data_IF_843135055084
#
_entry.id   IF_843135055084
#
_cell.length_a   1.000
_cell.length_b   1.000
_cell.length_c   1.000
_cell.angle_alpha   90.00
_cell.angle_beta   90.00
_cell.angle_gamma   90.00
#
_symmetry.space_group_name_H-M   'P 1'
#
loop_
_entity.id
_entity.type
_entity.pdbx_description
1 polymer ?
#
# COMPACT_ATOMS: atom_id res chain seq x y z
N UNK A 1 -5.24 26.63 -3.28
CA UNK A 1 -5.54 25.93 -3.78
C UNK A 1 -5.55 24.73 -2.71
N UNK A 2 -6.07 23.86 -2.15
CA UNK A 2 -6.05 22.78 -1.05
C UNK A 2 -5.12 21.38 -2.10
N UNK A 3 -4.14 21.27 -0.64
CA UNK A 3 -3.23 20.52 -1.31
C UNK A 3 -2.76 19.27 0.11
N UNK A 4 -1.43 18.54 -0.45
CA UNK A 4 -1.54 17.61 0.75
C UNK A 4 0.17 17.83 1.21
N UNK A 5 0.36 17.30 2.41
CA UNK A 5 1.29 17.36 3.12
C UNK A 5 1.31 15.77 3.18
N UNK A 6 3.11 15.46 3.29
CA UNK A 6 3.46 13.80 3.91
C UNK A 6 4.12 13.77 5.27
N UNK A 7 3.92 12.93 6.17
CA UNK A 7 4.67 13.26 7.14
C UNK A 7 5.47 11.36 7.49
N UNK A 8 6.67 11.84 7.44
CA UNK A 8 7.48 10.30 7.31
C UNK A 8 7.89 9.47 5.94
N UNK A 9 9.13 10.16 6.03
CA UNK A 9 9.77 9.41 4.33
C UNK A 9 10.33 8.21 4.26
N UNK A 10 10.27 7.19 4.93
CA UNK A 10 10.58 6.02 4.52
C UNK A 10 10.64 5.48 3.09
N UNK A 11 10.05 3.69 3.23
CA UNK A 11 10.31 3.37 1.56
C UNK A 11 8.84 3.89 0.86
N UNK A 12 7.69 3.98 1.80
CA UNK A 12 6.49 4.30 1.12
C UNK A 12 6.36 5.87 0.76
N UNK A 13 6.82 6.86 1.56
CA UNK A 13 6.69 7.96 1.95
C UNK A 13 7.66 8.33 0.90
N UNK A 14 8.69 7.80 0.60
CA UNK A 14 9.39 8.41 -0.21
C UNK A 14 9.33 7.95 -1.72
N UNK A 15 8.50 7.06 -2.06
CA UNK A 15 7.76 6.68 -3.15
C UNK A 15 6.88 7.46 -3.63
N UNK A 16 5.55 7.67 -2.98
CA UNK A 16 4.54 8.48 -2.63
C UNK A 16 5.32 9.95 -3.12
N UNK A 17 6.27 10.66 -3.00
CA UNK A 17 6.58 11.73 -2.96
C UNK A 17 7.51 11.69 -4.62
N UNK A 18 7.76 10.79 -4.59
CA UNK A 18 8.60 10.55 -6.73
C UNK A 18 7.32 10.13 -7.46
N UNK A 19 6.25 9.56 -6.74
CA UNK A 19 5.12 9.34 -8.00
C UNK A 19 4.76 10.77 -8.02
N UNK A 20 4.03 11.57 -7.01
CA UNK A 20 3.52 12.86 -6.65
C UNK A 20 3.85 14.15 -7.64
N UNK A 21 5.48 13.74 -7.29
CA UNK A 21 6.77 14.93 -8.01
C UNK A 21 6.46 14.79 -9.59
N UNK A 22 6.04 13.78 -10.13
CA UNK A 22 6.19 13.32 -11.42
C UNK A 22 4.55 13.47 -11.93
N UNK A 23 3.65 13.05 -11.47
CA UNK A 23 2.34 12.86 -11.66
C UNK A 23 1.41 14.16 -11.25
N UNK A 24 1.35 14.71 -10.19
CA UNK A 24 0.68 15.71 -9.85
C UNK A 24 1.68 16.30 -8.91
N UNK A 25 2.86 16.74 -9.17
CA UNK A 25 3.66 18.50 -8.85
C UNK A 25 3.01 19.15 -7.85
N UNK A 26 1.86 19.75 -8.42
CA UNK A 26 0.60 21.01 -7.84
C UNK A 26 0.46 20.46 -6.56
N UNK A 27 -0.04 19.32 -6.25
CA UNK A 27 -0.62 18.78 -4.82
C UNK A 27 0.30 18.53 -3.69
N UNK A 28 1.77 18.68 -3.65
CA UNK A 28 2.44 17.85 -2.85
C UNK A 28 3.10 20.00 -2.09
N UNK A 29 2.61 19.99 -0.66
CA UNK A 29 3.04 21.45 -0.46
C UNK A 29 4.01 21.53 1.05
N UNK A 30 3.84 20.03 1.29
CA UNK A 30 4.81 20.54 2.65
C UNK A 30 5.82 18.49 2.58
N UNK A 31 6.77 18.66 3.40
CA UNK A 31 7.48 17.23 3.78
C UNK A 31 7.48 17.26 5.00
N UNK A 32 7.38 16.35 5.93
CA UNK A 32 8.02 16.16 7.51
C UNK A 32 8.58 15.06 7.53
N UNK A 33 9.94 14.41 8.29
CA UNK A 33 10.85 13.79 8.60
C UNK A 33 11.97 13.74 10.01
N UNK A 34 11.96 13.26 10.80
CA UNK A 34 13.07 13.69 11.66
C UNK A 34 14.41 13.74 11.50
N UNK A 35 14.46 12.93 10.20
CA UNK A 35 16.19 12.93 9.72
C UNK A 35 16.33 14.32 9.35
N UNK A 36 17.60 14.00 9.05
CA UNK A 36 18.64 15.50 8.76
C UNK A 36 18.14 15.11 6.68
N UNK A 37 18.25 16.66 6.32
CA UNK A 37 18.05 17.28 4.81
C UNK A 37 19.05 16.05 3.81
N UNK A 38 20.13 16.14 4.37
CA UNK A 38 21.18 15.77 3.24
C UNK A 38 20.90 13.84 3.29
N UNK A 39 20.72 13.33 4.64
CA UNK A 39 19.88 11.85 4.48
C UNK A 39 18.57 11.88 3.54
N UNK A 40 17.49 12.52 4.05
CA UNK A 40 16.85 12.65 2.96
C UNK A 40 16.66 12.63 1.82
N UNK A 41 17.29 13.98 1.08
CA UNK A 41 17.88 13.90 -0.25
C UNK A 41 18.52 12.43 -0.67
N UNK A 42 20.12 11.76 0.10
CA UNK A 42 20.40 11.00 -0.08
C UNK A 42 19.32 9.63 -0.83
N UNK A 43 18.56 9.30 0.29
CA UNK A 43 17.97 8.35 0.13
C UNK A 43 16.53 8.41 -1.05
N UNK A 44 16.12 9.92 -1.36
CA UNK A 44 15.76 9.92 -2.39
C UNK A 44 16.10 10.01 -3.56
N UNK A 45 17.28 9.95 -3.64
CA UNK A 45 18.29 9.94 -4.92
C UNK A 45 18.42 8.56 -5.29
N UNK A 46 18.94 8.16 -4.36
CA UNK A 46 19.13 6.39 -4.40
C UNK A 46 18.30 5.42 -3.47
N UNK A 47 17.45 4.44 -4.35
CA UNK A 47 17.25 3.73 -3.98
C UNK A 47 17.55 2.12 -4.31
N UNK A 48 18.16 1.64 -3.12
CA UNK A 48 18.31 -0.16 -3.87
C UNK A 48 17.86 -1.11 -4.46
N UNK A 49 15.99 -0.71 -4.30
CA UNK A 49 15.28 -1.42 -5.12
C UNK A 49 14.68 -1.07 -6.39
N UNK A 50 14.20 0.32 -6.11
CA UNK A 50 13.41 1.26 -7.00
C UNK A 50 14.45 1.69 -7.93
N UNK A 51 16.02 2.10 -7.68
CA UNK A 51 16.65 3.10 -8.34
C UNK A 51 17.09 4.76 -8.10
N UNK A 52 17.51 5.25 -9.24
CA UNK A 52 17.36 6.68 -9.37
C UNK A 52 15.97 7.06 -9.92
N UNK A 53 15.25 8.31 -9.01
CA UNK A 53 14.08 8.75 -10.53
C UNK A 53 14.49 9.40 -11.08
N UNK A 54 13.36 9.93 -12.04
CA UNK A 54 13.37 10.12 -13.71
C UNK A 54 13.62 11.52 -13.45
N UNK A 55 13.15 12.06 -12.16
CA UNK A 55 13.80 13.69 -11.83
C UNK A 55 14.65 14.12 -11.25
N UNK A 56 15.35 15.55 -11.09
CA UNK A 56 16.55 15.70 -9.84
C UNK A 56 15.84 16.34 -9.14
N UNK A 57 16.55 15.76 -7.93
CA UNK A 57 16.01 16.24 -6.30
C UNK A 57 17.14 16.41 -5.67
N UNK A 58 16.93 17.83 -4.85
CA UNK A 58 18.50 18.66 -4.16
C UNK A 58 17.46 19.15 -2.91
N UNK A 59 18.52 19.08 -1.76
CA UNK A 59 18.28 20.15 -1.08
C UNK A 59 18.79 21.23 -1.04
N UNK A 60 17.93 21.85 -0.20
CA UNK A 60 18.02 23.91 -0.38
C UNK A 60 17.69 23.98 1.48
N UNK A 61 18.67 24.68 1.63
CA UNK A 61 18.58 25.86 2.74
C UNK A 61 18.38 27.03 3.32
N UNK A 62 17.22 27.80 3.29
CA UNK A 62 16.95 29.20 2.84
C UNK A 62 16.67 29.87 4.38
N UNK A 63 17.03 30.71 4.73
CA UNK A 63 16.77 31.25 6.11
C UNK A 63 16.20 30.33 7.56
N UNK A 64 17.07 29.35 7.50
CA UNK A 64 16.94 28.25 8.08
C UNK A 64 15.73 27.45 8.58
N UNK A 65 15.16 27.55 7.16
CA UNK A 65 14.25 26.34 6.88
C UNK A 65 14.58 25.38 5.78
N UNK A 66 14.43 24.47 5.43
CA UNK A 66 14.81 23.12 4.72
C UNK A 66 14.04 22.93 3.69
N UNK A 67 14.45 22.29 2.61
CA UNK A 67 13.82 22.34 1.55
C UNK A 67 14.00 21.76 0.67
N UNK A 68 13.04 20.57 0.01
CA UNK A 68 13.12 19.66 -0.90
C UNK A 68 13.22 20.37 -2.43
N UNK A 69 13.80 20.53 -3.38
CA UNK A 69 13.81 20.69 -4.63
C UNK A 69 13.66 19.61 -5.34
N UNK A 70 12.67 19.34 -5.80
CA UNK A 70 11.54 17.66 -6.80
C UNK A 70 11.28 18.79 -8.00
N UNK A 71 12.50 18.57 -9.20
CA UNK A 71 12.56 18.81 -10.26
C UNK A 71 12.07 20.39 -10.25
N UNK A 72 11.61 21.26 -10.70
CA UNK A 72 11.27 23.00 -10.37
C UNK A 72 10.42 23.42 -9.29
N UNK A 73 9.92 22.40 -8.59
CA UNK A 73 9.01 22.36 -7.65
C UNK A 73 10.06 22.29 -6.05
N UNK A 74 10.06 23.56 -5.37
CA UNK A 74 10.98 23.39 -4.00
C UNK A 74 9.51 23.17 -2.84
N UNK A 75 9.92 22.81 -2.17
CA UNK A 75 8.84 21.97 -1.26
C UNK A 75 9.51 22.18 0.54
N UNK A 76 9.09 23.05 1.00
CA UNK A 76 9.36 22.88 2.68
C UNK A 76 9.31 21.01 3.22
N UNK A 77 10.76 21.08 4.24
CA UNK A 77 10.74 19.90 4.99
C UNK A 77 11.12 20.58 5.96
N UNK A 78 9.78 19.62 7.03
CA UNK A 78 10.13 20.05 8.71
C UNK A 78 10.74 18.55 9.10
N UNK A 79 10.94 18.80 10.47
CA UNK A 79 12.12 18.06 11.36
C UNK A 79 10.83 17.57 12.60
N UNK A 80 9.69 17.59 12.76
CA UNK A 80 8.91 17.59 14.29
C UNK A 80 8.80 15.95 14.36
N UNK A 81 9.46 15.47 15.34
CA UNK A 81 8.95 14.08 16.01
C UNK A 81 7.46 13.78 16.36
N UNK A 82 6.54 14.85 16.38
CA UNK A 82 5.50 14.90 16.99
C UNK A 82 4.88 15.52 16.21
N UNK A 83 3.69 14.60 15.24
CA UNK A 83 2.58 15.10 14.65
C UNK A 83 1.84 16.51 14.96
N UNK A 84 1.40 16.84 16.54
CA UNK A 84 1.15 17.93 17.02
C UNK A 84 1.99 18.92 16.62
N UNK A 85 3.33 19.07 16.51
CA UNK A 85 4.02 20.43 16.45
C UNK A 85 4.64 20.67 15.03
N UNK A 86 4.26 19.73 13.94
CA UNK A 86 4.51 20.49 12.87
C UNK A 86 3.76 21.13 12.15
N UNK A 87 4.74 22.48 11.52
CA UNK A 87 3.96 23.55 11.27
C UNK A 87 3.23 23.53 9.62
N UNK A 88 2.74 22.82 9.23
CA UNK A 88 2.07 22.27 8.24
C UNK A 88 1.42 23.73 7.74
N UNK A 89 1.59 24.56 6.34
CA UNK A 89 1.11 25.83 5.71
C UNK A 89 -0.28 25.59 5.67
N UNK A 90 -0.52 26.75 5.89
CA UNK A 90 -2.53 27.22 5.34
C UNK A 90 -2.92 26.20 4.13
N UNK A 91 -2.16 25.81 3.32
CA UNK A 91 -2.72 25.19 2.11
C UNK A 91 -2.71 23.47 2.44
N UNK A 92 -2.15 23.26 3.15
CA UNK A 92 -2.46 21.86 3.48
C UNK A 92 -3.98 21.34 4.09
N UNK A 93 -4.10 20.86 3.09
CA UNK A 93 -5.79 20.51 3.69
C UNK A 93 -5.80 19.02 4.29
N UNK A 94 -5.32 18.15 3.76
CA UNK A 94 -4.92 16.60 3.67
C UNK A 94 -3.43 16.53 4.01
N UNK A 95 -3.22 15.60 5.00
CA UNK A 95 -2.15 15.12 5.29
C UNK A 95 -1.95 13.17 5.31
N UNK A 96 -0.54 12.84 4.64
CA UNK A 96 -0.38 11.27 4.33
C UNK A 96 0.47 10.72 5.38
N UNK A 97 0.29 10.41 6.64
CA UNK A 97 0.54 10.19 7.67
C UNK A 97 1.20 8.60 7.17
N UNK A 98 3.12 8.32 6.90
CA UNK A 98 3.40 7.60 6.15
C UNK A 98 5.21 7.18 7.23
N UNK A 99 4.76 7.78 8.23
CA UNK A 99 5.58 7.08 9.18
C UNK A 99 5.90 6.15 9.93
N UNK A 100 4.69 5.08 9.76
CA UNK A 100 4.46 3.96 10.59
C UNK A 100 4.59 3.47 11.65
N UNK A 101 4.55 5.21 12.34
CA UNK A 101 4.45 5.39 14.33
C UNK A 101 3.10 5.47 14.59
N UNK A 102 2.48 6.41 13.91
CA UNK A 102 0.94 6.35 14.59
C UNK A 102 -0.13 6.45 13.43
N UNK A 103 -0.12 5.14 13.60
CA UNK A 103 -1.20 3.89 12.94
C UNK A 103 -2.25 4.15 13.54
N UNK A 104 -2.89 4.02 14.93
CA UNK A 104 -3.94 4.64 15.66
C UNK A 104 -5.06 5.73 14.82
N UNK A 105 -6.10 5.90 15.10
CA UNK A 105 -6.73 7.31 15.13
C UNK A 105 -6.53 8.25 15.93
N UNK A 106 -6.33 8.10 16.85
CA UNK A 106 -6.10 9.06 18.46
C UNK A 106 -4.50 9.70 17.84
N UNK A 107 -3.74 9.11 17.48
CA UNK A 107 -2.06 9.20 16.89
C UNK A 107 -2.22 10.08 16.13
N UNK A 108 -2.77 9.35 14.66
CA UNK A 108 -3.33 10.33 13.46
C UNK A 108 -3.77 11.51 13.45
N UNK A 109 -5.14 11.54 14.16
CA UNK A 109 -5.66 12.52 14.54
C UNK A 109 -5.59 13.62 14.99
N UNK A 110 -3.90 13.61 15.59
CA UNK A 110 -3.05 15.14 16.27
C UNK A 110 -2.36 16.23 14.62
N UNK A 111 -2.26 15.47 13.86
CA UNK A 111 -2.29 16.04 12.28
C UNK A 111 -3.52 17.08 12.15
N UNK A 112 -4.73 16.92 12.76
CA UNK A 112 -6.08 17.57 12.82
C UNK A 112 -5.98 18.86 13.28
N UNK A 113 -5.26 19.77 13.06
CA UNK A 113 -4.99 21.13 13.13
C UNK A 113 -4.88 22.03 12.16
N UNK A 114 -5.08 23.31 12.24
CA UNK A 114 -5.18 24.77 11.42
C UNK A 114 -6.19 24.30 9.81
N UNK A 115 -5.34 24.09 9.17
CA UNK A 115 -6.23 23.93 7.78
C UNK A 115 -6.13 22.46 7.26
N UNK A 116 -5.46 21.38 8.32
CA UNK A 116 -5.35 20.27 8.13
C UNK A 116 -6.98 19.84 8.22
N UNK A 117 -7.71 18.95 7.66
CA UNK A 117 -9.52 18.91 7.60
C UNK A 117 -9.39 17.39 7.72
N UNK A 118 -8.53 16.46 7.15
CA UNK A 118 -8.23 14.91 6.95
C UNK A 118 -6.80 14.57 7.00
N UNK A 119 -6.96 13.12 7.63
CA UNK A 119 -5.61 12.68 7.33
C UNK A 119 -6.03 10.77 6.39
N UNK A 120 -4.75 10.31 5.95
CA UNK A 120 -4.20 9.15 5.14
C UNK A 120 -3.59 8.37 5.43
N UNK A 121 -3.72 7.79 6.83
CA UNK A 121 -3.11 6.62 7.54
C UNK A 121 -2.26 5.61 5.74
N UNK A 122 -1.13 5.10 5.64
CA UNK A 122 -0.65 4.36 4.80
C UNK A 122 -0.11 3.63 5.42
N UNK A 123 -0.81 2.79 6.51
CA UNK A 123 -0.65 1.42 7.68
C UNK A 123 -2.24 0.73 7.23
N UNK A 124 -2.27 -0.07 7.86
CA UNK A 124 -3.43 -0.77 8.37
C UNK A 124 -3.56 -0.26 9.20
N UNK A 125 -4.73 0.36 9.91
CA UNK A 125 -5.09 1.10 11.22
C UNK A 125 -6.71 0.24 11.97
N UNK A 126 -6.34 -0.34 12.81
CA UNK A 126 -7.70 -0.93 13.92
C UNK A 126 -8.42 -0.04 14.31
N UNK A 127 -8.61 1.42 13.79
CA UNK A 127 -9.71 1.83 14.65
C UNK A 127 -9.54 3.17 13.89
N UNK A 128 -9.23 3.44 12.56
CA UNK A 128 -9.82 4.32 11.82
C UNK A 128 -11.33 4.42 11.29
N UNK A 129 -11.30 5.98 11.26
CA UNK A 129 -12.86 6.17 10.67
C UNK A 129 -13.29 5.48 9.52
N UNK A 130 -12.73 4.92 8.68
CA UNK A 130 -12.55 3.99 7.66
C UNK A 130 -11.13 3.33 6.92
N UNK A 131 -11.30 2.31 6.66
CA UNK A 131 -10.14 1.29 6.02
C UNK A 131 -10.81 1.15 4.18
N UNK A 132 -9.66 2.21 3.43
CA UNK A 132 -10.72 2.00 2.34
C UNK A 132 -9.69 1.21 1.70
N UNK A 133 -10.28 0.66 0.31
CA UNK A 133 -9.64 0.21 -0.80
C UNK A 133 -10.45 0.87 -2.07
N UNK A 134 -9.85 1.86 -2.69
CA UNK A 134 -11.08 2.64 -3.31
C UNK A 134 -11.71 1.86 -4.18
N UNK A 135 -11.05 0.56 -5.27
CA UNK A 135 -12.25 0.67 -6.37
C UNK A 135 -13.06 -1.00 -5.43
N UNK A 136 -12.66 -1.40 -4.26
CA UNK A 136 -14.03 -2.33 -3.85
C UNK A 136 -14.75 -1.58 -2.63
N UNK A 137 -14.59 -0.71 -1.48
CA UNK A 137 -15.68 0.29 -0.79
C UNK A 137 -15.24 1.36 -0.74
N UNK A 138 -15.05 1.82 -1.82
CA UNK A 138 -14.73 3.71 -2.07
C UNK A 138 -16.17 4.51 -1.79
N UNK A 139 -16.98 3.45 -2.16
CA UNK A 139 -18.27 4.14 -2.19
C UNK A 139 -18.84 5.19 -0.47
N UNK A 140 -17.94 3.94 0.37
CA UNK A 140 -18.30 4.03 1.42
C UNK A 140 -17.62 5.17 2.04
N UNK A 141 -16.93 5.90 1.80
CA UNK A 141 -16.09 7.19 2.19
C UNK A 141 -17.01 8.36 1.77
N UNK A 142 -17.86 8.97 2.89
CA UNK A 142 -18.08 10.29 3.54
C UNK A 142 -17.09 11.11 3.94
N UNK A 143 -16.74 11.93 3.36
CA UNK A 143 -15.63 12.76 4.00
C UNK A 143 -16.15 14.20 5.15
N UNK A 144 -17.72 13.46 5.29
CA UNK A 144 -18.14 14.61 6.49
C UNK A 144 -17.63 13.57 7.88
N UNK A 145 -17.60 12.43 7.64
CA UNK A 145 -17.51 11.66 8.89
C UNK A 145 -16.44 11.52 9.01
N UNK A 146 -15.54 10.56 7.89
CA UNK A 146 -14.15 10.24 7.76
C UNK A 146 -13.53 11.33 7.64
N UNK A 147 -12.83 10.99 9.02
CA UNK A 147 -11.65 12.01 9.02
C UNK A 147 -10.15 11.91 8.60
N UNK A 148 -10.32 10.60 9.94
CA UNK A 148 -8.82 9.59 9.71
C UNK A 148 -9.37 8.29 9.21
N UNK A 149 -8.38 8.53 7.57
CA UNK A 149 -8.43 7.46 6.68
C UNK A 149 -7.23 6.26 6.99
N UNK A 150 -7.86 5.03 6.45
CA UNK A 150 -6.64 4.05 6.41
C UNK A 150 -6.44 3.46 5.36
N UNK A 151 -5.49 3.37 4.47
CA UNK A 151 -5.15 2.92 3.24
C UNK A 151 -4.89 1.33 3.12
N UNK A 152 -5.57 0.80 4.32
CA UNK A 152 -5.36 -0.80 4.45
C UNK A 152 -3.48 -1.06 4.54
N UNK A 153 -3.69 -2.15 3.79
CA UNK A 153 -1.75 -2.62 3.59
C UNK A 153 -1.80 -3.31 2.08
N UNK A 154 -0.38 -3.60 1.48
CA UNK A 154 -0.45 -3.73 0.24
C UNK A 154 -0.77 -5.09 0.02
N UNK A 155 -0.92 -6.05 0.56
CA UNK A 155 -1.31 -7.57 0.76
C UNK A 155 -2.95 -7.54 0.18
N UNK A 156 -3.62 -6.70 1.35
CA UNK A 156 -5.17 -6.04 1.34
C UNK A 156 -5.56 -5.75 -0.01
N UNK A 157 -4.21 -4.77 -0.59
CA UNK A 157 -4.67 -3.69 -2.19
C UNK A 157 -4.39 -4.91 -2.96
N UNK A 158 -3.77 -5.87 -3.05
CA UNK A 158 -3.37 -6.82 -4.11
C UNK A 158 -4.34 -8.25 -3.89
N UNK A 159 -5.13 -8.40 -2.43
CA UNK A 159 -5.95 -9.79 -2.82
C UNK A 159 -7.60 -8.98 -2.59
N UNK A 160 -8.25 -7.98 -2.50
CA UNK A 160 -9.36 -7.93 -2.16
C UNK A 160 -9.52 -7.91 -4.16
N UNK A 161 -9.00 -7.20 -4.92
CA UNK A 161 -9.68 -7.19 -6.01
C UNK A 161 -9.94 -8.66 -6.48
N UNK A 162 -8.73 -9.88 -6.16
CA UNK A 162 -8.71 -11.30 -6.97
C UNK A 162 -9.86 -11.54 -5.93
N UNK A 163 -10.61 -11.53 -4.51
CA UNK A 163 -11.71 -11.92 -3.89
C UNK A 163 -12.96 -11.36 -4.50
N UNK A 164 -13.10 -10.00 -4.96
CA UNK A 164 -13.86 -9.58 -5.57
C UNK A 164 -14.20 -10.05 -6.75
N UNK A 165 -13.49 -10.20 -7.52
CA UNK A 165 -13.52 -10.65 -9.13
C UNK A 165 -14.19 -11.84 -8.94
N UNK A 166 -13.85 -13.12 -7.96
CA UNK A 166 -14.17 -14.37 -7.94
C UNK A 166 -15.62 -14.77 -7.00
N UNK A 167 -15.56 -13.73 -6.15
CA UNK A 167 -17.43 -13.59 -5.83
C UNK A 167 -17.85 -13.36 -6.80
N UNK A 168 -17.83 -12.06 -7.28
CA UNK A 168 -18.93 -11.80 -8.44
C UNK A 168 -19.39 -12.19 -9.16
N UNK A 169 -18.18 -13.24 -10.16
CA UNK A 169 -18.11 -14.35 -11.37
C UNK A 169 -19.02 -15.42 -10.73
N UNK A 170 -18.52 -15.47 -9.48
CA UNK A 170 -18.34 -17.19 -9.08
C UNK A 170 -19.61 -17.13 -7.91
N UNK A 171 -19.24 -16.51 -7.21
CA UNK A 171 -19.86 -16.37 -5.37
C UNK A 171 -18.79 -17.22 -4.15
N UNK A 172 -18.56 -16.53 -3.28
CA UNK A 172 -17.08 -17.40 -2.26
C UNK A 172 -17.82 -18.04 -1.29
N UNK A 173 -17.51 -19.53 -1.09
CA UNK A 173 -17.96 -19.78 -0.09
C UNK A 173 -17.53 -19.76 1.21
N UNK A 174 -15.70 -20.65 0.87
CA UNK A 174 -14.72 -20.28 1.68
C UNK A 174 -13.62 -19.93 0.90
N UNK A 175 -12.66 -19.45 1.79
CA UNK A 175 -11.87 -18.90 1.33
C UNK A 175 -10.15 -18.89 2.33
N UNK A 176 -9.15 -19.34 1.90
CA UNK A 176 -7.63 -19.28 2.23
C UNK A 176 -6.94 -18.80 1.54
N UNK A 177 -6.03 -18.04 2.41
CA UNK A 177 -5.17 -17.06 1.96
C UNK A 177 -3.49 -17.56 2.31
N UNK A 178 -2.74 -17.76 1.31
CA UNK A 178 -0.77 -17.52 1.75
C UNK A 178 -0.48 -16.39 0.97
N UNK A 179 0.59 -15.42 1.60
CA UNK A 179 1.06 -14.80 1.30
C UNK A 179 2.47 -14.79 1.44
N UNK A 180 3.82 -14.96 0.28
CA UNK A 180 4.68 -15.30 0.40
C UNK A 180 5.70 -13.52 0.16
N UNK A 181 5.68 -13.46 1.03
CA UNK A 181 6.09 -12.12 1.66
C UNK A 181 7.73 -11.58 1.64
N UNK A 182 7.95 -10.71 1.13
CA UNK A 182 9.46 -10.16 1.11
C UNK A 182 9.83 -9.12 2.60
N UNK A 183 11.13 -9.41 3.01
CA UNK A 183 11.18 -9.00 3.93
C UNK A 183 10.85 -7.38 4.55
N UNK A 184 11.06 -6.95 5.52
CA UNK A 184 10.59 -5.84 6.18
C UNK A 184 11.77 -4.90 7.09
N UNK A 185 11.13 -3.93 7.36
CA UNK A 185 12.29 -3.09 8.38
C UNK A 185 11.80 -3.97 9.56
N UNK A 186 10.55 -4.24 9.77
CA UNK A 186 10.30 -4.80 11.18
C UNK A 186 11.29 -6.51 11.34
N UNK A 187 11.81 -7.03 10.33
CA UNK A 187 12.63 -8.44 10.69
C UNK A 187 13.63 -7.75 10.94
N UNK A 188 14.48 -9.07 11.63
CA UNK A 188 16.50 -8.81 12.16
C UNK A 188 16.72 -8.78 11.02
N UNK A 189 18.11 -8.18 10.60
CA UNK A 189 19.03 -9.00 9.79
C UNK A 189 19.70 -9.92 10.54
N UNK A 190 19.90 -10.02 11.90
CA UNK A 190 20.68 -11.25 12.44
C UNK A 190 19.87 -11.12 13.70
N UNK A 191 19.83 -12.42 14.33
CA UNK A 191 18.76 -12.77 15.80
C UNK A 191 19.18 -11.89 16.68
N UNK A 192 17.82 -11.17 16.80
CA UNK A 192 17.88 -10.35 17.70
C UNK A 192 16.21 -10.39 18.40
N UNK A 193 16.13 -10.08 19.71
CA UNK A 193 14.73 -9.83 20.41
C UNK A 193 13.81 -9.34 19.50
N UNK A 194 12.51 -9.60 19.66
CA UNK A 194 11.05 -9.32 19.10
C UNK A 194 10.19 -9.65 19.68
N UNK A 195 9.15 -9.31 19.53
CA UNK A 195 7.48 -9.44 20.26
C UNK A 195 7.07 -11.26 19.54
N UNK A 196 7.36 -11.00 18.47
CA UNK A 196 6.92 -12.16 17.39
C UNK A 196 8.09 -13.26 17.54
N UNK A 197 8.47 -14.36 17.94
CA UNK A 197 9.90 -15.16 17.83
C UNK A 197 10.07 -15.56 16.95
N UNK A 198 9.93 -15.71 15.44
CA UNK A 198 9.67 -16.08 14.68
C UNK A 198 10.15 -15.19 13.92
N UNK A 199 9.76 -13.98 14.02
CA UNK A 199 10.62 -12.35 13.45
C UNK A 199 12.11 -11.80 14.32
N UNK A 200 12.25 -12.78 15.37
CA UNK A 200 13.60 -12.41 16.25
C UNK A 200 14.40 -13.41 15.01
N UNK A 201 14.53 -14.04 14.16
CA UNK A 201 15.41 -14.76 13.29
C UNK A 201 16.13 -14.07 11.93
N UNK A 202 17.01 -14.47 11.56
CA UNK A 202 17.86 -13.54 10.50
C UNK A 202 16.53 -13.64 9.23
N UNK A 203 16.20 -12.39 9.03
CA UNK A 203 15.51 -12.51 7.71
C UNK A 203 16.02 -12.89 6.82
N UNK A 204 17.21 -12.83 6.30
CA UNK A 204 17.98 -13.10 5.15
C UNK A 204 18.20 -15.41 4.64
N UNK A 205 18.23 -15.30 6.37
CA UNK A 205 18.52 -16.97 6.26
C UNK A 205 17.02 -17.87 6.36
N UNK A 206 16.13 -17.77 6.69
CA UNK A 206 15.36 -18.08 7.02
C UNK A 206 13.84 -17.63 6.17
N UNK A 207 12.47 -18.52 6.04
CA UNK A 207 11.58 -18.52 5.54
C UNK A 207 10.87 -18.82 6.74
N UNK A 208 9.99 -17.49 7.07
CA UNK A 208 9.42 -16.64 8.19
C UNK A 208 7.66 -17.09 8.50
N UNK A 209 7.47 -18.08 8.92
CA UNK A 209 5.87 -18.18 9.00
C UNK A 209 5.54 -16.96 10.24
N UNK A 210 4.27 -16.40 9.88
CA UNK A 210 4.00 -15.38 10.68
C UNK A 210 2.34 -14.77 10.43
N UNK A 211 1.90 -14.17 11.07
CA UNK A 211 0.58 -13.59 11.13
C UNK A 211 0.60 -12.21 10.03
N UNK A 212 -0.29 -11.44 9.52
CA UNK A 212 -0.12 -10.50 8.55
C UNK A 212 -1.32 -9.58 8.60
N UNK A 213 -1.38 -8.84 9.23
CA UNK A 213 -2.65 -7.00 9.35
C UNK A 213 -3.36 -7.44 7.76
N UNK A 214 -2.85 -7.76 7.27
CA UNK A 214 -4.17 -7.91 5.76
C UNK A 214 -5.18 -8.67 5.85
N UNK A 215 -5.41 -9.65 6.59
CA UNK A 215 -6.70 -10.20 7.15
C UNK A 215 -7.38 -9.22 7.87
N UNK A 216 -7.25 -8.62 8.87
CA UNK A 216 -7.96 -7.57 9.51
C UNK A 216 -8.92 -6.29 8.94
N UNK A 217 -7.56 -5.89 7.64
CA UNK A 217 -8.06 -4.63 6.58
C UNK A 217 -8.85 -5.63 5.55
N UNK A 218 -8.80 -6.65 4.99
CA UNK A 218 -9.84 -7.73 4.55
C UNK A 218 -10.93 -7.32 4.47
N UNK A 219 -10.76 -7.87 6.16
CA UNK A 219 -12.40 -7.84 7.00
C UNK A 219 -12.97 -6.67 6.89
N UNK A 220 -12.60 -5.42 7.47
CA UNK A 220 -12.73 -4.29 7.45
C UNK A 220 -13.61 -3.44 5.92
N UNK A 221 -12.41 -3.77 4.86
CA UNK A 221 -13.49 -3.45 3.90
C UNK A 221 -14.16 -4.46 2.38
N UNK A 222 -14.01 -5.65 3.05
CA UNK A 222 -15.41 -7.15 2.99
C UNK A 222 -15.86 -7.48 3.82
N UNK A 223 -16.82 -6.89 4.85
CA UNK A 223 -17.14 -7.47 5.32
C UNK A 223 -18.32 -8.88 5.45
N UNK A 224 -18.52 -8.70 4.35
CA UNK A 224 -19.01 -10.05 3.52
C UNK A 224 -18.18 -11.26 3.23
N UNK A 225 -16.88 -11.32 3.88
CA UNK A 225 -16.10 -12.36 2.78
C UNK A 225 -16.65 -13.34 4.09
N UNK A 226 -16.28 -14.65 3.90
CA UNK A 226 -17.29 -15.95 4.61
C UNK A 226 -16.58 -15.93 6.06
N UNK A 227 -17.41 -16.58 6.81
CA UNK A 227 -16.88 -16.84 8.34
C UNK A 227 -15.55 -18.01 8.13
N UNK A 228 -14.35 -17.46 8.80
CA UNK A 228 -12.84 -18.43 8.78
C UNK A 228 -12.19 -18.00 7.51
N UNK A 229 -12.81 -17.00 6.96
CA UNK A 229 -11.67 -16.15 6.08
C UNK A 229 -10.19 -16.16 7.08
N UNK A 230 -9.17 -16.49 6.20
CA UNK A 230 -7.54 -15.93 7.08
C UNK A 230 -6.74 -17.24 6.73
N UNK A 231 -5.28 -17.22 7.04
CA UNK A 231 -4.25 -17.89 6.53
C UNK A 231 -3.06 -17.54 7.16
N UNK A 232 -1.97 -17.46 6.18
CA UNK A 232 -0.36 -17.55 6.68
C UNK A 232 0.19 -16.42 6.29
N UNK A 233 1.02 -15.40 6.88
CA UNK A 233 2.31 -14.82 5.79
C UNK A 233 3.62 -15.83 5.85
N UNK A 234 4.22 -15.44 4.65
CA UNK A 234 5.36 -16.32 5.11
C UNK A 234 6.94 -15.63 4.43
N UNK A 235 7.42 -15.22 5.26
CA UNK A 235 8.76 -14.06 4.79
C UNK A 235 9.19 -14.90 4.73
N UNK A 236 10.05 -14.56 3.51
CA UNK A 236 11.38 -14.98 2.66
C UNK A 236 12.25 -13.78 1.89
N UNK A 237 13.34 -14.36 1.94
CA UNK A 237 14.82 -13.52 1.94
C UNK A 237 14.90 -12.88 0.47
N UNK A 238 13.22 -12.53 0.10
CA UNK A 238 13.76 -11.29 -1.18
C UNK A 238 13.26 -9.93 -0.64
N UNK A 239 13.13 -8.90 -1.51
CA UNK A 239 13.95 -7.18 -0.75
C UNK A 239 12.33 -6.98 -1.57
N UNK A 240 11.67 -7.33 -2.80
CA UNK A 240 10.88 -6.75 -3.71
C UNK A 240 9.39 -8.08 -4.14
N UNK A 241 8.74 -7.08 -4.16
CA UNK A 241 7.31 -8.41 -5.18
C UNK A 241 7.18 -9.38 -4.07
N UNK A 242 5.89 -9.62 -3.59
CA UNK A 242 4.96 -10.40 -2.83
C UNK A 242 3.75 -11.31 -4.29
N UNK A 243 4.03 -12.71 -3.42
CA UNK A 243 2.90 -13.66 -4.11
C UNK A 243 1.84 -13.77 -2.87
N UNK A 244 0.72 -13.63 -3.54
CA UNK A 244 -1.00 -14.26 -2.98
C UNK A 244 -1.25 -15.14 -3.64
N UNK A 245 -1.12 -16.26 -2.69
CA UNK A 245 -1.98 -17.74 -3.01
C UNK A 245 -3.07 -17.61 -2.69
N UNK A 246 -3.93 -17.62 -3.14
CA UNK A 246 -5.63 -18.00 -2.90
C UNK A 246 -6.22 -19.24 -3.26
N UNK A 247 -6.76 -19.38 -2.09
CA UNK A 247 -7.67 -21.07 -2.24
C UNK A 247 -8.97 -20.53 -2.00
N UNK A 248 -10.18 -21.11 -2.56
CA UNK A 248 -11.30 -21.19 -2.38
C UNK A 248 -12.12 -22.07 -3.38
N UNK A 249 -13.18 -22.27 -2.21
CA UNK A 249 -14.94 -22.87 -2.65
C UNK A 249 -15.31 -22.04 -2.99
N UNK A 250 -16.15 -22.13 -4.28
CA UNK A 250 -17.05 -21.30 -5.31
C UNK A 250 -18.88 -21.76 -4.90
N UNK A 251 -19.64 -20.90 -4.77
CA UNK A 251 -21.18 -21.23 -5.13
C UNK A 251 -21.42 -21.59 -5.74
N UNK A 252 -21.09 -21.24 -7.48
CA UNK A 252 -21.37 -21.76 -8.74
C UNK A 252 -19.86 -22.51 -9.13
N UNK A 253 -20.59 -23.73 -9.95
CA UNK A 253 -19.61 -24.25 -10.69
C UNK A 253 -18.54 -23.45 -11.90
N UNK A 254 -17.24 -24.09 -11.58
CA UNK A 254 -16.44 -22.91 -12.61
C UNK A 254 -15.08 -23.83 -13.21
N UNK A 255 -14.79 -23.66 -14.26
CA UNK A 255 -13.26 -24.21 -14.89
C UNK A 255 -12.14 -23.63 -15.01
N UNK A 256 -11.08 -23.81 -15.28
CA UNK A 256 -9.63 -22.92 -15.53
C UNK A 256 -10.29 -22.12 -16.28
N UNK A 257 -10.97 -22.02 -17.45
CA UNK A 257 -10.79 -21.33 -18.76
C UNK A 257 -12.36 -20.30 -18.11
N UNK A 258 -12.99 -20.55 -17.30
CA UNK A 258 -13.80 -19.23 -16.61
C UNK A 258 -13.37 -18.54 -16.15
N UNK A 259 -12.28 -18.91 -15.14
CA UNK A 259 -11.67 -18.71 -14.06
C UNK A 259 -10.75 -17.91 -14.96
N UNK A 260 -9.73 -18.06 -15.50
CA UNK A 260 -9.24 -16.97 -16.34
C UNK A 260 -9.48 -16.29 -17.38
N UNK A 261 -11.35 -16.23 -17.55
CA UNK A 261 -11.62 -15.17 -18.36
C UNK A 261 -12.57 -14.23 -17.34
N UNK A 262 -12.67 -14.65 -16.35
CA UNK A 262 -13.51 -13.37 -15.54
C UNK A 262 -11.83 -12.20 -15.16
N UNK A 263 -10.55 -12.77 -14.39
CA UNK A 263 -9.75 -11.92 -14.70
C UNK A 263 -9.25 -11.43 -15.78
N UNK A 264 -9.28 -11.64 -17.22
CA UNK A 264 -8.92 -11.24 -18.26
C UNK A 264 -10.13 -10.00 -18.33
N UNK A 265 -11.53 -10.38 -18.34
CA UNK A 265 -12.33 -9.21 -18.84
C UNK A 265 -12.00 -8.19 -17.46
N UNK A 266 -11.97 -8.48 -16.31
CA UNK A 266 -11.70 -7.28 -15.16
C UNK A 266 -10.37 -6.67 -15.30
N UNK A 267 -9.32 -7.15 -15.56
CA UNK A 267 -7.97 -6.53 -16.48
C UNK A 267 -8.54 -5.92 -17.44
N UNK A 268 -9.67 -6.07 -18.70
CA UNK A 268 -9.82 -5.05 -19.51
C UNK A 268 -10.88 -4.48 -19.58
N UNK A 269 -11.21 -4.57 -18.21
CA UNK A 269 -13.13 -3.49 -18.32
C UNK A 269 -12.48 -2.40 -16.44
N UNK A 270 -13.21 -2.51 -15.71
CA UNK A 270 -13.40 -1.81 -14.35
C UNK A 270 -12.48 -1.86 -13.94
N UNK A 271 -11.19 -2.80 -13.97
CA UNK A 271 -10.57 -2.83 -13.29
C UNK A 271 -9.28 -2.56 -13.88
N UNK A 272 -8.97 -2.22 -15.21
CA UNK A 272 -7.63 -2.22 -15.71
C UNK A 272 -7.17 -1.37 -14.78
N UNK A 273 -5.71 -1.21 -15.04
CA UNK A 273 -4.48 -0.20 -14.33
C UNK A 273 -4.71 -0.75 -13.12
N UNK A 274 -5.19 -1.43 -12.14
CA UNK A 274 -5.45 -2.29 -11.16
C UNK A 274 -5.35 -3.63 -10.81
N UNK A 275 -5.36 -4.40 -12.20
CA UNK A 275 -5.45 -5.93 -12.42
C UNK A 275 -4.91 -6.15 -13.42
N UNK A 276 -3.17 -6.43 -13.44
CA UNK A 276 -2.74 -6.90 -14.55
C UNK A 276 -2.36 -8.21 -14.83
N UNK A 277 -2.12 -8.76 -15.74
CA UNK A 277 -1.86 -10.30 -16.44
C UNK A 277 -0.51 -10.28 -16.63
N UNK A 278 -0.09 -11.65 -15.98
CA UNK A 278 1.33 -11.66 -15.69
C UNK A 278 1.51 -12.23 -17.48
N UNK A 279 3.07 -11.92 -18.10
CA UNK A 279 3.49 -12.70 -19.14
C UNK A 279 3.93 -14.05 -18.29
N UNK A 280 3.81 -14.89 -19.54
CA UNK A 280 4.19 -16.86 -19.22
C UNK A 280 5.38 -16.54 -18.47
N UNK A 281 5.66 -17.60 -18.14
CA UNK A 281 7.25 -17.82 -17.27
C UNK A 281 7.94 -16.83 -16.16
N UNK A 282 7.04 -15.81 -15.99
CA UNK A 282 7.43 -14.28 -15.21
C UNK A 282 7.51 -15.18 -13.59
N UNK A 283 8.71 -14.59 -12.84
CA UNK A 283 8.93 -14.47 -11.74
C UNK A 283 8.53 -13.08 -11.09
N UNK A 284 9.22 -13.38 -9.67
CA UNK A 284 8.90 -12.05 -8.80
C UNK A 284 10.07 -10.54 -9.29
N UNK A 285 11.17 -10.53 -9.67
CA UNK A 285 11.61 -9.49 -9.91
C UNK A 285 11.39 -8.91 -11.63
N UNK A 286 10.24 -9.81 -12.20
CA UNK A 286 9.65 -9.05 -13.39
C UNK A 286 8.69 -8.02 -13.06
N UNK A 287 8.13 -7.97 -11.77
CA UNK A 287 6.66 -7.00 -11.44
C UNK A 287 7.38 -5.97 -10.33
N UNK A 288 8.98 -6.03 -10.31
CA UNK A 288 9.66 -4.91 -9.65
C UNK A 288 8.86 -3.44 -10.25
N UNK A 289 8.95 -2.59 -9.50
CA UNK A 289 7.92 -1.32 -10.25
C UNK A 289 6.63 -1.53 -10.76
N UNK A 290 6.14 -2.32 -10.76
CA UNK A 290 4.75 -2.48 -11.69
C UNK A 290 3.54 -2.06 -10.94
N UNK A 291 2.38 -0.86 -11.00
CA UNK A 291 2.16 0.42 -10.28
C UNK A 291 0.62 -0.64 -10.07
N UNK A 292 0.53 -2.00 -10.40
CA UNK A 292 -0.89 -2.43 -10.68
C UNK A 292 -1.07 -3.12 -8.91
N UNK A 293 -2.34 -3.03 -8.97
CA UNK A 293 -2.81 -3.59 -7.21
C UNK A 293 -2.47 -4.68 -7.11
N UNK A 294 -2.35 -6.05 -8.65
CA UNK A 294 -1.96 -7.28 -8.38
C UNK A 294 -2.03 -7.90 -10.21
N UNK A 295 -1.12 -8.54 -10.24
CA UNK A 295 -0.77 -8.98 -11.54
C UNK A 295 -0.90 -10.33 -11.54
N UNK A 296 -2.01 -10.81 -12.07
CA UNK A 296 -2.41 -12.37 -11.77
C UNK A 296 -1.72 -13.28 -12.63
N UNK A 297 -1.18 -14.29 -12.18
CA UNK A 297 -0.65 -15.38 -12.41
C UNK A 297 -1.55 -16.48 -13.16
N UNK A 298 -1.89 -16.45 -14.55
CA UNK A 298 -2.76 -17.01 -14.96
C UNK A 298 -2.97 -18.14 -15.10
N UNK A 299 -1.44 -18.69 -15.46
CA UNK A 299 -0.83 -19.65 -15.81
C UNK A 299 -1.12 -20.62 -14.42
N UNK A 300 -0.86 -20.41 -13.59
CA UNK A 300 -1.09 -21.02 -12.19
C UNK A 300 -2.39 -21.45 -11.82
N UNK A 301 -3.06 -21.15 -12.80
CA UNK A 301 -4.96 -21.08 -12.10
C UNK A 301 -4.98 -22.49 -12.09
N UNK A 302 -5.84 -23.08 -11.26
CA UNK A 302 -6.15 -24.61 -11.03
C UNK A 302 -7.63 -24.49 -10.10
N UNK A 303 -8.38 -25.57 -10.80
CA UNK A 303 -9.09 -26.24 -10.31
C UNK A 303 -9.24 -27.76 -9.66
N UNK A 304 -9.80 -28.16 -8.41
CA UNK A 304 -10.01 -29.58 -8.13
C UNK A 304 -11.60 -29.61 -7.53
N UNK A 305 -12.02 -30.38 -9.05
CA UNK A 305 -13.27 -30.43 -8.96
C UNK A 305 -13.57 -29.34 -9.16
N UNK A 306 -15.97 -29.03 -9.06
CA UNK A 306 -16.25 -28.07 -10.48
C UNK A 306 -16.17 -26.36 -9.60
N UNK A 307 -15.90 -26.78 -7.72
CA UNK A 307 -16.18 -25.29 -7.05
C UNK A 307 -14.37 -24.96 -6.22
N UNK A 308 -13.42 -26.10 -6.28
CA UNK A 308 -12.16 -25.46 -5.87
C UNK A 308 -11.60 -24.84 -6.42
N UNK A 309 -10.96 -23.87 -6.54
CA UNK A 309 -10.23 -23.10 -7.46
C UNK A 309 -9.08 -22.28 -6.56
N UNK A 310 -7.66 -22.60 -7.26
CA UNK A 310 -6.49 -21.86 -6.58
C UNK A 310 -6.27 -21.15 -7.50
N UNK A 311 -5.73 -19.45 -7.03
CA UNK A 311 -5.50 -18.87 -8.23
C UNK A 311 -4.11 -17.70 -7.54
N UNK A 312 -3.08 -17.05 -8.03
CA UNK A 312 -2.11 -16.76 -7.75
C UNK A 312 -2.01 -15.15 -8.25
N UNK A 313 -1.45 -14.01 -7.63
CA UNK A 313 -1.37 -13.19 -7.95
C UNK A 313 0.07 -12.46 -7.31
N UNK A 314 1.17 -11.80 -8.56
CA UNK A 314 1.88 -10.92 -7.93
C UNK A 314 1.40 -9.29 -7.75
N UNK A 315 2.60 -9.09 -6.88
CA UNK A 315 2.59 -7.65 -6.36
C UNK A 315 3.55 -6.57 -5.66
N UNK A 316 4.02 -5.51 -6.69
CA UNK A 316 5.01 -4.85 -5.84
C UNK A 316 4.67 -4.47 -4.94
N UNK A 317 5.06 -4.78 -3.18
CA UNK A 317 4.24 -3.89 -2.52
C UNK A 317 4.94 -2.92 -1.92
N UNK A 318 5.64 -2.21 -2.74
CA UNK A 318 6.02 -0.56 -2.45
C UNK A 318 5.59 0.02 -3.47
N UNK A 319 5.71 -0.30 -4.78
CA UNK A 319 5.78 0.61 -5.70
C UNK A 319 4.06 0.92 -6.05
N UNK A 320 3.19 -0.47 -6.13
CA UNK A 320 2.02 -0.65 -6.74
C UNK A 320 0.96 -0.07 -5.40
N UNK A 321 1.57 -0.25 -4.13
CA UNK A 321 0.75 0.53 -3.06
C UNK A 321 0.58 1.91 -2.78
N UNK A 322 2.13 2.40 -2.74
CA UNK A 322 2.46 3.91 -3.28
C UNK A 322 1.45 4.61 -3.93
N UNK A 323 1.49 3.73 -5.28
CA UNK A 323 0.41 4.18 -6.53
C UNK A 323 -1.40 4.15 -5.98
N UNK A 324 -1.75 3.36 -5.46
CA UNK A 324 -2.85 3.46 -4.50
C UNK A 324 -3.06 4.50 -3.43
N UNK A 325 -2.12 4.07 -2.86
CA UNK A 325 -2.30 5.69 -1.63
C UNK A 325 -2.18 6.74 -2.51
N UNK A 326 -1.42 7.69 -3.61
CA UNK A 326 -1.19 8.15 -4.45
C UNK A 326 -2.51 8.73 -4.87
N UNK A 327 -3.40 7.45 -6.03
CA UNK A 327 -4.58 7.50 -6.79
C UNK A 327 -5.84 8.36 -5.46
N UNK A 328 -5.35 7.97 -4.54
CA UNK A 328 -6.52 7.56 -2.96
C UNK A 328 -6.34 9.61 -2.81
N UNK A 329 -5.14 10.07 -2.41
CA UNK A 329 -4.83 11.36 -1.91
C UNK A 329 -5.19 12.21 -2.83
N UNK A 330 -5.03 12.27 -4.44
CA UNK A 330 -5.60 13.10 -5.52
C UNK A 330 -6.42 13.31 -5.39
N UNK A 331 -7.97 12.02 -5.25
CA UNK A 331 -9.05 12.03 -5.41
C UNK A 331 -10.02 12.45 -4.61
N UNK A 332 -9.04 12.53 -3.01
CA UNK A 332 -9.69 13.69 -1.75
C UNK A 332 -9.39 14.69 -1.64
N UNK A 333 -8.22 15.20 -1.95
CA UNK A 333 -7.67 16.66 -2.24
C UNK A 333 -8.53 17.01 -3.40
N UNK A 334 -9.16 17.05 -4.60
CA UNK A 334 -10.28 17.21 -5.26
C UNK A 334 -11.36 17.26 -4.38
N UNK A 335 -11.89 16.68 -3.43
CA UNK A 335 -13.30 16.27 -3.28
C UNK A 335 -13.58 17.33 -1.67
N UNK A 336 -12.44 17.30 -1.14
CA UNK A 336 -12.46 18.76 -0.03
C UNK A 336 -12.41 19.77 -0.30
#
# INVERSE_FOLDING_TARGET
MKSLALNGLGRIGRLAVRILAERRPDLLCALNDPAPLDQVVHLLRHDSVHGCPGLPIDGLQEAGQDFLRLGDRKVPLFHAPDPAEIPFPACASLVVEASGRFTRRADAARHLKGAVSHVVISAPSPDADLTVIAPVNGAELDLARHRVISNASCTAHATAPMLRILDQAFGLDHVGMSTVHVVTNDQRLLDLPHKDLRRARAAFMSIIPTTSSAFGALHQVMPTLPEGFGGVALRVPTLNVNLVDVVATLRRDADVAGIRRAFQDAAGGAWKDLVGLAEPHAVSSDFTGRAESVVMDLDLTMTLGPRFVKVFGWHDNETGYAARLCDLVTDLVGRI
#
